data_IF_499206125183
#
_entry.id   IF_499206125183
#
_cell.length_a   1.000
_cell.length_b   1.000
_cell.length_c   1.000
_cell.angle_alpha   90.00
_cell.angle_beta   90.00
_cell.angle_gamma   90.00
#
_symmetry.space_group_name_H-M   'P 1'
#
loop_
_entity.id
_entity.type
_entity.pdbx_description
1 polymer ?
#
# COMPACT_ATOMS: atom_id res chain seq x y z
N UNK A 1 -13.22 29.67 26.99
CA UNK A 1 -13.26 27.75 27.55
C UNK A 1 -12.53 27.25 26.47
N UNK A 2 -12.78 27.44 25.11
CA UNK A 2 -11.92 26.47 24.15
C UNK A 2 -10.11 26.92 24.05
N UNK A 3 -9.65 27.87 24.97
CA UNK A 3 -7.90 28.12 24.75
C UNK A 3 -7.42 27.19 25.85
N UNK A 4 -8.29 27.60 26.79
CA UNK A 4 -7.66 26.89 27.78
C UNK A 4 -7.44 25.12 27.79
N UNK A 5 -8.42 24.52 27.22
CA UNK A 5 -8.43 23.50 27.14
C UNK A 5 -7.12 22.71 25.89
N UNK A 6 -6.77 23.41 25.36
CA UNK A 6 -5.79 23.19 23.88
C UNK A 6 -4.80 23.23 25.16
N UNK A 7 -4.41 24.31 25.94
CA UNK A 7 -3.22 24.35 27.04
C UNK A 7 -2.55 23.42 27.58
N UNK A 8 -3.94 22.78 28.19
CA UNK A 8 -3.96 21.91 29.08
C UNK A 8 -3.33 20.39 28.60
N UNK A 9 -4.01 20.43 27.24
CA UNK A 9 -4.09 19.18 26.56
C UNK A 9 -2.71 19.11 25.98
N UNK A 10 -1.73 19.88 25.69
CA UNK A 10 -0.36 20.71 24.78
C UNK A 10 0.33 20.15 26.44
N UNK A 11 0.23 20.66 27.70
CA UNK A 11 0.93 20.47 27.97
C UNK A 11 0.57 19.04 29.01
N UNK A 12 -0.04 18.20 29.43
CA UNK A 12 -0.48 17.25 29.32
C UNK A 12 0.47 16.34 28.76
N UNK A 13 0.28 16.59 27.36
CA UNK A 13 1.34 15.38 26.08
C UNK A 13 2.75 16.00 26.25
N UNK A 14 3.51 17.02 26.67
CA UNK A 14 4.64 18.07 27.15
C UNK A 14 5.25 17.24 28.67
N UNK A 15 4.38 16.95 29.56
CA UNK A 15 5.06 15.97 30.61
C UNK A 15 5.36 14.38 30.12
N UNK A 16 4.57 13.77 29.52
CA UNK A 16 5.15 12.18 29.12
C UNK A 16 6.27 12.18 28.12
N UNK A 17 7.26 13.67 28.21
CA UNK A 17 8.44 13.62 27.30
C UNK A 17 9.35 13.75 28.52
N UNK A 18 9.54 13.58 29.78
CA UNK A 18 10.74 13.06 30.59
C UNK A 18 10.68 11.64 31.13
N UNK A 19 12.16 10.95 30.87
CA UNK A 19 12.60 10.18 31.21
C UNK A 19 12.84 8.66 31.01
N UNK A 20 12.14 8.79 29.88
CA UNK A 20 12.63 7.01 28.78
C UNK A 20 13.36 7.21 28.32
N UNK A 21 14.33 6.42 28.40
CA UNK A 21 15.51 6.26 27.91
C UNK A 21 14.96 5.19 26.41
N UNK A 22 14.67 6.50 25.17
CA UNK A 22 13.87 5.78 24.03
C UNK A 22 15.04 4.75 23.35
N UNK A 23 15.10 3.78 23.67
CA UNK A 23 15.77 2.69 22.97
C UNK A 23 15.38 2.36 21.64
N UNK A 24 15.66 2.86 20.59
CA UNK A 24 15.71 2.49 19.22
C UNK A 24 16.31 1.76 18.93
N UNK A 25 15.85 0.68 18.35
CA UNK A 25 16.23 -0.37 17.40
C UNK A 25 15.74 -0.05 15.30
N UNK A 26 16.70 -0.84 14.90
CA UNK A 26 16.49 -0.21 13.30
C UNK A 26 17.32 -0.89 12.47
N UNK A 27 16.79 -1.54 11.52
CA UNK A 27 17.40 -2.52 10.49
C UNK A 27 17.03 -3.22 9.62
N UNK A 28 17.74 -3.34 8.98
CA UNK A 28 16.99 -4.15 7.57
C UNK A 28 16.11 -5.16 7.65
N UNK A 29 14.88 -5.13 6.86
CA UNK A 29 13.85 -6.29 6.52
C UNK A 29 14.04 -7.21 5.36
N UNK A 30 13.43 -8.37 5.37
CA UNK A 30 13.41 -9.11 4.31
C UNK A 30 12.10 -10.08 4.51
N UNK A 31 11.28 -10.18 3.32
CA UNK A 31 10.10 -10.94 3.36
C UNK A 31 8.99 -11.39 2.29
N UNK A 32 8.39 -12.04 2.37
CA UNK A 32 7.79 -12.43 1.38
C UNK A 32 6.26 -12.27 1.68
N UNK A 33 5.56 -12.22 0.83
CA UNK A 33 4.22 -11.17 0.79
C UNK A 33 3.19 -12.18 -0.22
N UNK A 34 2.10 -13.09 0.44
CA UNK A 34 1.06 -13.88 -0.65
C UNK A 34 0.19 -12.91 -1.03
N UNK A 35 -0.30 -12.11 -2.05
CA UNK A 35 -1.63 -11.53 -1.98
C UNK A 35 -2.30 -12.51 -2.40
N UNK A 36 -3.71 -12.11 -2.26
CA UNK A 36 -5.35 -12.86 -2.58
C UNK A 36 -5.25 -11.74 -4.01
N UNK A 37 -6.51 -12.81 -5.03
CA UNK A 37 -7.02 -12.23 -6.16
C UNK A 37 -6.80 -10.78 -6.19
N UNK A 38 -6.65 -10.42 -6.94
CA UNK A 38 -7.35 -8.78 -7.11
C UNK A 38 -6.41 -8.06 -7.95
N UNK A 39 -6.45 -6.72 -7.22
CA UNK A 39 -5.90 -5.22 -8.24
C UNK A 39 -4.18 -5.51 -8.63
N UNK A 40 -4.03 -5.82 -6.79
CA UNK A 40 -2.27 -6.16 -6.87
C UNK A 40 -1.62 -6.87 -7.25
N UNK A 41 -2.90 -8.21 -7.24
CA UNK A 41 -2.10 -9.50 -7.95
C UNK A 41 -1.84 -9.57 -9.50
N UNK A 42 -3.03 -9.06 -10.40
CA UNK A 42 -3.21 -8.91 -11.52
C UNK A 42 -2.09 -7.79 -12.39
N UNK A 43 -1.43 -6.48 -10.92
CA UNK A 43 -0.28 -5.93 -11.42
C UNK A 43 1.00 -6.77 -11.15
N UNK A 44 1.31 -7.39 -10.18
CA UNK A 44 2.06 -8.68 -10.23
C UNK A 44 2.72 -9.41 -10.99
N UNK A 45 1.07 -9.70 -11.78
CA UNK A 45 1.24 -11.01 -12.99
C UNK A 45 1.48 -10.42 -14.20
N UNK A 46 1.51 -9.26 -14.24
CA UNK A 46 1.40 -8.19 -15.18
C UNK A 46 0.68 -8.07 -16.36
N UNK A 47 -0.80 -8.83 -15.61
CA UNK A 47 -2.23 -8.89 -16.21
C UNK A 47 -3.09 -7.49 -16.30
N UNK A 48 -2.14 -6.73 -15.54
CA UNK A 48 -2.60 -4.87 -15.64
C UNK A 48 -1.07 -4.13 -15.81
N UNK A 49 -1.61 -2.90 -16.86
CA UNK A 49 -0.57 -1.97 -16.96
C UNK A 49 -0.88 -0.58 -16.04
N UNK A 50 0.26 -0.47 -15.37
CA UNK A 50 -0.10 0.93 -14.81
C UNK A 50 -0.16 2.41 -15.68
N UNK A 51 0.93 1.99 -16.82
CA UNK A 51 1.32 3.02 -17.49
C UNK A 51 1.18 2.12 -18.81
N UNK A 52 0.11 3.40 -20.30
CA UNK A 52 -0.14 2.68 -21.08
C UNK A 52 0.75 3.33 -21.30
N UNK A 53 1.46 2.58 -22.54
CA UNK A 53 2.54 2.56 -24.02
C UNK A 53 1.60 2.56 -25.15
N UNK A 54 1.71 3.51 -25.60
CA UNK A 54 0.49 4.03 -26.72
C UNK A 54 0.32 2.85 -27.35
N UNK A 55 1.31 1.55 -27.22
CA UNK A 55 0.98 0.32 -28.51
C UNK A 55 0.18 -1.12 -27.70
N UNK A 56 -0.35 -0.78 -26.84
CA UNK A 56 -0.40 -1.91 -25.86
C UNK A 56 -1.78 -1.87 -25.40
N UNK A 57 -3.04 -3.07 -25.23
CA UNK A 57 -4.13 -3.19 -24.99
C UNK A 57 -3.83 -2.49 -23.52
N UNK A 58 -5.07 -1.65 -23.08
CA UNK A 58 -4.89 -1.32 -22.07
C UNK A 58 -6.10 -2.12 -21.56
N UNK A 59 -6.11 -2.45 -20.07
CA UNK A 59 -7.07 -2.73 -19.40
C UNK A 59 -8.23 -1.79 -19.43
N UNK A 60 -9.57 -2.38 -19.52
CA UNK A 60 -10.56 -1.44 -19.89
C UNK A 60 -11.27 -1.17 -18.64
N UNK A 61 -10.81 -2.19 -17.64
CA UNK A 61 -11.25 -1.89 -15.82
C UNK A 61 -12.35 -3.23 -15.70
N UNK A 62 -12.53 -3.87 -17.05
CA UNK A 62 -14.25 -4.85 -16.56
C UNK A 62 -13.61 -6.10 -15.99
N UNK A 63 -12.31 -6.29 -15.97
CA UNK A 63 -12.46 -7.73 -15.16
C UNK A 63 -10.66 -7.92 -14.57
N UNK A 64 -10.57 -8.52 -13.71
CA UNK A 64 -9.58 -9.12 -12.73
C UNK A 64 -9.36 -10.78 -12.87
N UNK A 65 -7.97 -11.21 -13.09
CA UNK A 65 -7.64 -12.55 -13.10
C UNK A 65 -8.20 -12.81 -11.43
N UNK A 66 -8.16 -14.20 -11.55
CA UNK A 66 -8.94 -14.83 -10.19
C UNK A 66 -7.35 -15.81 -9.24
N UNK A 67 -6.54 -15.37 -9.66
CA UNK A 67 -5.05 -16.04 -9.53
C UNK A 67 -4.63 -14.75 -8.49
N UNK A 68 -3.75 -15.40 -7.24
CA UNK A 68 -2.89 -14.75 -6.46
C UNK A 68 -1.62 -14.72 -6.96
N UNK A 69 -1.03 -13.77 -6.22
CA UNK A 69 0.23 -13.58 -6.52
C UNK A 69 1.20 -13.88 -5.62
N UNK A 70 2.86 -13.94 -5.74
CA UNK A 70 3.68 -13.86 -4.73
C UNK A 70 4.48 -12.84 -4.79
N UNK A 71 5.19 -11.94 -4.28
CA UNK A 71 6.43 -10.93 -4.02
C UNK A 71 7.57 -11.17 -2.90
N UNK A 72 8.52 -11.16 -3.23
CA UNK A 72 9.23 -10.47 -2.43
C UNK A 72 9.72 -9.33 -1.81
N UNK A 73 10.09 -8.66 -0.57
CA UNK A 73 10.04 -7.72 -0.32
C UNK A 73 10.98 -7.47 0.81
N UNK A 74 11.60 -6.10 0.63
CA UNK A 74 12.84 -5.87 0.61
C UNK A 74 13.03 -4.06 1.79
N UNK A 75 13.55 -4.18 2.86
CA UNK A 75 13.31 -2.46 2.98
C UNK A 75 13.74 -2.70 4.28
N UNK A 76 13.01 -1.36 5.47
CA UNK A 76 14.08 -1.23 6.74
C UNK A 76 12.95 -1.41 8.12
N UNK A 77 13.30 -1.42 9.00
CA UNK A 77 12.26 -0.93 10.31
C UNK A 77 13.03 -0.17 11.62
N UNK A 78 12.15 0.78 11.68
CA UNK A 78 12.72 1.44 12.86
C UNK A 78 11.58 1.66 13.84
N UNK A 79 12.03 1.73 15.16
CA UNK A 79 11.31 0.69 16.65
C UNK A 79 11.86 1.41 17.36
N UNK A 80 10.58 2.22 18.21
CA UNK A 80 10.91 3.57 19.24
C UNK A 80 10.09 2.42 20.42
N UNK A 81 10.91 2.72 21.79
CA UNK A 81 10.23 2.23 22.81
C UNK A 81 9.41 3.32 23.11
N UNK A 82 8.43 3.60 24.15
CA UNK A 82 7.00 4.92 24.45
C UNK A 82 7.36 4.07 25.93
N UNK A 83 6.96 2.76 26.50
CA UNK A 83 6.65 2.59 27.97
C UNK A 83 7.13 1.18 27.81
N UNK A 84 7.67 1.03 29.08
CA UNK A 84 8.19 -0.34 29.54
C UNK A 84 7.44 -0.47 31.29
N UNK A 85 6.87 -1.30 30.92
CA UNK A 85 5.95 -2.01 32.18
C UNK A 85 6.75 -3.33 32.88
N UNK A 86 7.97 -3.77 31.89
CA UNK A 86 8.85 -4.71 33.25
C UNK A 86 8.35 -6.02 32.04
N UNK A 87 7.35 -6.61 31.99
CA UNK A 87 6.96 -7.39 31.44
C UNK A 87 6.52 -7.73 30.24
N UNK A 88 5.76 -6.28 30.17
CA UNK A 88 5.24 -5.63 28.32
C UNK A 88 5.81 -4.43 28.68
N UNK A 89 6.57 -4.10 27.00
CA UNK A 89 7.27 -2.51 26.55
C UNK A 89 5.75 -2.33 25.36
N UNK A 90 5.69 -1.29 24.87
CA UNK A 90 5.04 -0.15 24.40
C UNK A 90 5.90 -0.14 23.16
N UNK A 91 5.71 -0.33 21.88
CA UNK A 91 6.44 0.30 20.66
C UNK A 91 5.61 0.90 19.76
N UNK A 92 6.76 1.70 19.19
CA UNK A 92 6.43 2.49 17.94
C UNK A 92 6.93 1.97 16.83
N UNK A 93 6.44 1.42 15.88
CA UNK A 93 7.32 0.68 14.70
C UNK A 93 7.05 1.45 13.10
N UNK A 94 7.84 1.39 12.59
CA UNK A 94 7.59 2.61 10.90
C UNK A 94 8.37 0.88 10.24
N UNK A 95 7.88 0.47 9.37
CA UNK A 95 8.36 -0.68 8.33
C UNK A 95 8.17 0.06 6.95
N UNK A 96 8.67 -0.22 5.98
CA UNK A 96 8.99 0.72 5.07
C UNK A 96 9.77 -0.61 3.98
N UNK A 97 8.64 -0.79 3.04
CA UNK A 97 9.04 -2.03 2.24
C UNK A 97 9.12 -1.43 0.88
N UNK A 98 9.79 -2.60 -0.05
CA UNK A 98 9.45 -1.99 -1.75
C UNK A 98 9.64 -4.16 -2.43
N UNK A 99 8.56 -4.16 -2.77
CA UNK A 99 8.32 -5.23 -3.20
C UNK A 99 7.87 -5.26 -4.86
N UNK A 100 8.33 -6.49 -5.10
CA UNK A 100 7.75 -6.95 -6.54
C UNK A 100 8.78 -6.61 -7.72
N UNK A 101 10.32 -6.42 -7.03
CA UNK A 101 11.80 -6.08 -7.67
C UNK A 101 11.57 -7.43 -8.64
N UNK A 102 11.89 -8.45 -8.51
CA UNK A 102 11.89 -10.09 -9.33
C UNK A 102 10.71 -9.75 -10.04
N UNK A 103 10.11 -9.33 -10.22
CA UNK A 103 8.91 -9.02 -11.84
C UNK A 103 9.07 -7.53 -12.26
N UNK A 104 10.15 -6.78 -11.44
CA UNK A 104 10.95 -5.97 -12.22
C UNK A 104 9.96 -4.41 -12.27
N UNK A 105 9.30 -4.43 -11.10
CA UNK A 105 7.99 -3.57 -10.26
C UNK A 105 8.55 -3.02 -9.25
N UNK A 106 8.42 -1.84 -9.14
CA UNK A 106 8.40 -0.75 -7.42
C UNK A 106 7.39 -0.46 -7.06
N UNK A 107 7.16 -1.53 -5.89
CA UNK A 107 5.85 -1.43 -4.85
C UNK A 107 6.22 -1.41 -3.86
N UNK A 108 6.04 0.51 -3.32
CA UNK A 108 6.15 0.73 -2.00
C UNK A 108 5.08 0.60 -0.92
N UNK A 109 5.86 0.69 0.28
CA UNK A 109 4.61 0.26 1.47
C UNK A 109 5.51 1.15 2.66
N UNK A 110 4.70 1.80 3.33
CA UNK A 110 5.17 2.60 4.68
C UNK A 110 3.85 1.88 5.53
N UNK A 111 4.04 1.09 6.94
CA UNK A 111 3.81 1.06 7.60
C UNK A 111 3.72 1.95 9.13
N UNK A 112 3.06 2.42 9.48
CA UNK A 112 3.26 3.19 10.64
C UNK A 112 2.44 2.20 12.11
N UNK A 113 2.80 1.50 13.13
CA UNK A 113 2.20 0.83 13.94
C UNK A 113 2.76 0.86 15.29
N UNK A 114 1.16 0.95 16.45
CA UNK A 114 1.88 0.83 17.72
C UNK A 114 1.43 -0.69 18.24
N UNK A 115 2.07 -0.76 19.29
CA UNK A 115 2.25 -2.60 19.23
C UNK A 115 2.94 -2.68 20.94
N UNK A 116 3.07 -3.80 21.50
CA UNK A 116 3.40 -4.17 22.45
C UNK A 116 4.00 -5.70 22.16
N UNK A 117 5.71 -5.56 23.03
CA UNK A 117 6.40 -6.87 23.26
C UNK A 117 6.03 -7.48 24.01
N UNK A 118 6.58 -8.54 24.79
CA UNK A 118 6.37 -9.13 25.81
C UNK A 118 7.82 -9.38 26.43
N UNK A 119 8.27 -9.82 27.45
CA UNK A 119 9.45 -10.06 27.58
C UNK A 119 9.98 -11.30 27.48
N UNK A 120 8.89 -12.52 26.92
CA UNK A 120 9.21 -13.16 26.09
C UNK A 120 9.75 -13.54 24.82
N UNK A 121 9.55 -12.18 24.16
CA UNK A 121 9.50 -11.67 22.67
C UNK A 121 8.75 -12.03 21.72
N UNK A 122 7.29 -12.42 22.47
CA UNK A 122 6.11 -11.99 21.80
C UNK A 122 5.71 -10.37 21.17
N UNK A 123 4.99 -10.21 20.24
CA UNK A 123 5.12 -8.75 19.76
C UNK A 123 3.19 -9.07 19.04
N UNK A 124 2.66 -8.11 19.47
CA UNK A 124 1.15 -7.65 18.35
C UNK A 124 1.71 -6.13 17.90
N UNK A 125 1.48 -5.74 16.94
CA UNK A 125 1.27 -4.43 16.39
C UNK A 125 0.00 -4.39 15.74
N UNK A 126 -0.37 -2.71 15.26
CA UNK A 126 -1.34 -2.87 14.29
C UNK A 126 -1.41 -1.42 14.41
N UNK A 127 -1.74 -1.01 13.32
CA UNK A 127 -1.50 0.26 12.46
C UNK A 127 -1.80 0.93 10.93
N UNK A 128 -1.99 2.12 10.33
CA UNK A 128 -2.00 2.43 9.04
C UNK A 128 -1.17 1.68 7.84
N UNK A 129 -1.52 1.56 6.90
CA UNK A 129 -0.30 1.12 5.73
C UNK A 129 -0.38 1.40 4.66
N UNK A 130 0.30 2.58 3.93
CA UNK A 130 0.02 3.12 2.84
C UNK A 130 1.31 1.97 1.69
N UNK A 131 0.60 2.36 0.97
CA UNK A 131 0.96 1.67 -0.41
C UNK A 131 0.28 2.15 -2.05
N UNK A 132 0.99 1.27 -3.00
CA UNK A 132 -0.06 1.59 -4.04
C UNK A 132 -1.53 0.95 -4.48
N UNK A 133 -2.00 0.50 -3.24
CA UNK A 133 -3.44 -0.23 -3.70
C UNK A 133 -3.87 1.04 -2.39
N UNK A 134 -3.08 1.88 -1.75
CA UNK A 134 -4.23 3.10 -1.32
C UNK A 134 -3.92 2.75 0.80
N UNK A 135 -4.59 3.31 1.72
CA UNK A 135 -4.60 3.47 2.72
C UNK A 135 -5.46 2.18 3.31
N UNK A 136 -4.64 0.63 4.04
CA UNK A 136 -5.12 -0.06 4.44
C UNK A 136 -4.57 -0.06 6.00
N UNK A 137 -5.64 -0.46 7.10
CA UNK A 137 -5.36 -1.27 8.41
C UNK A 137 -4.09 -2.40 8.26
N UNK A 138 -2.88 -2.58 8.86
CA UNK A 138 -1.79 -3.76 8.84
C UNK A 138 -2.24 -4.47 10.77
N UNK A 139 -2.36 -4.80 11.22
CA UNK A 139 -2.51 -6.17 12.15
C UNK A 139 -1.17 -7.46 11.59
N UNK A 140 -0.31 -7.25 12.56
CA UNK A 140 1.13 -7.91 12.63
C UNK A 140 1.26 -8.92 14.40
N UNK A 141 1.42 -9.78 14.22
CA UNK A 141 2.09 -10.09 15.57
C UNK A 141 3.43 -11.24 14.77
N UNK A 142 4.78 -11.44 16.25
CA UNK A 142 5.73 -11.94 15.42
C UNK A 142 6.66 -12.24 16.88
N UNK A 143 7.88 -12.63 16.83
CA UNK A 143 8.32 -13.03 17.87
C UNK A 143 10.06 -12.29 17.59
N UNK A 144 10.39 -12.06 18.71
CA UNK A 144 11.65 -11.31 18.50
C UNK A 144 12.81 -12.22 19.16
N UNK A 145 13.47 -13.00 18.63
CA UNK A 145 14.94 -13.97 18.86
C UNK A 145 16.17 -12.56 19.11
N UNK A 146 16.48 -12.92 20.49
CA UNK A 146 17.71 -12.27 21.13
C UNK A 146 18.77 -13.10 21.02
N UNK A 147 19.84 -12.79 20.91
CA UNK A 147 21.13 -13.72 20.37
C UNK A 147 22.20 -12.32 21.17
N UNK A 148 22.72 -12.09 22.35
CA UNK A 148 23.21 -11.25 23.00
C UNK A 148 22.80 -9.62 22.15
N UNK A 149 23.51 -8.84 21.34
CA UNK A 149 22.80 -7.49 20.89
C UNK A 149 22.21 -7.29 19.58
N UNK A 150 22.29 -8.77 18.86
CA UNK A 150 21.73 -8.80 17.83
C UNK A 150 19.95 -9.35 18.44
N UNK A 151 19.22 -8.63 17.53
CA UNK A 151 17.26 -8.96 17.38
C UNK A 151 17.21 -9.16 16.15
N UNK A 152 16.62 -10.63 16.31
CA UNK A 152 16.20 -11.07 15.08
C UNK A 152 14.60 -11.41 14.66
N UNK A 153 13.90 -10.04 14.96
CA UNK A 153 12.57 -10.17 14.42
C UNK A 153 11.82 -11.14 13.75
N UNK A 154 10.89 -12.26 13.64
CA UNK A 154 10.32 -13.07 12.88
C UNK A 154 8.59 -12.46 12.82
N UNK A 155 8.08 -11.92 11.95
CA UNK A 155 6.37 -11.21 12.05
C UNK A 155 5.88 -12.34 10.57
N UNK A 156 4.50 -12.18 11.16
CA UNK A 156 3.47 -12.20 9.98
C UNK A 156 2.47 -11.30 10.38
N UNK A 157 2.31 -10.67 9.10
CA UNK A 157 1.10 -9.34 9.08
C UNK A 157 0.65 -9.70 7.83
N UNK A 158 -0.49 -8.90 8.00
CA UNK A 158 -2.30 -9.40 7.20
C UNK A 158 -2.62 -7.77 7.12
N UNK A 159 -3.27 -7.60 5.76
CA UNK A 159 -3.47 -6.32 5.53
C UNK A 159 -4.63 -6.77 4.60
N UNK A 160 -6.04 -6.39 5.05
CA UNK A 160 -6.97 -6.64 4.11
C UNK A 160 -7.50 -6.16 2.97
N UNK A 161 -8.05 -6.25 2.52
CA UNK A 161 -8.18 -6.32 0.93
C UNK A 161 -9.30 -4.62 0.88
N UNK A 162 -9.25 -3.83 0.63
CA UNK A 162 -10.05 -2.94 0.08
C UNK A 162 -10.37 -2.39 -1.29
N UNK A 163 -11.73 -2.29 -1.42
CA UNK A 163 -11.99 -1.59 -2.71
C UNK A 163 -11.83 -0.25 -3.20
N UNK A 164 -11.22 0.16 -4.68
CA UNK A 164 -10.80 1.01 -5.01
C UNK A 164 -11.61 0.80 -6.26
N UNK A 165 -12.37 2.40 -6.81
CA UNK A 165 -13.16 3.01 -7.75
C UNK A 165 -12.71 3.13 -8.75
N UNK A 166 -12.93 3.22 -10.08
CA UNK A 166 -12.56 3.68 -10.96
C UNK A 166 -13.37 4.22 -11.65
N UNK A 167 -13.29 5.66 -12.37
CA UNK A 167 -14.42 6.58 -12.99
C UNK A 167 -13.84 6.15 -14.51
N UNK A 168 -14.72 5.64 -15.05
CA UNK A 168 -14.45 5.14 -16.61
C UNK A 168 -15.15 6.23 -17.73
N UNK A 169 -14.42 7.08 -18.14
CA UNK A 169 -15.27 8.77 -18.94
C UNK A 169 -15.86 7.91 -20.25
N UNK A 170 -16.60 8.54 -20.26
CA UNK A 170 -17.73 8.33 -21.99
C UNK A 170 -16.57 8.16 -22.88
N UNK A 171 -16.63 7.36 -23.64
CA UNK A 171 -16.19 7.48 -25.13
C UNK A 171 -16.74 8.01 -26.08
N UNK A 172 -15.93 8.36 -27.10
CA UNK A 172 -16.76 9.47 -28.01
C UNK A 172 -16.09 8.90 -29.39
N UNK A 173 -16.74 8.60 -30.35
CA UNK A 173 -16.00 8.43 -31.95
C UNK A 173 -15.06 9.66 -32.22
N UNK A 174 -14.47 10.15 -32.88
CA UNK A 174 -14.32 11.11 -33.62
C UNK A 174 -14.73 11.15 -34.71
N UNK A 175 -14.79 13.02 -34.68
CA UNK A 175 -15.69 13.43 -35.77
C UNK A 175 -15.07 13.20 -37.07
N UNK A 176 -15.08 13.16 -38.38
CA UNK A 176 -15.09 13.34 -39.47
C UNK A 176 -15.56 13.37 -41.06
N UNK A 177 -14.12 14.33 -41.73
CA UNK A 177 -15.25 14.87 -42.55
C UNK A 177 -15.95 13.53 -43.96
N UNK A 178 -17.00 13.99 -43.76
CA UNK A 178 -18.05 13.26 -44.65
C UNK A 178 -18.11 13.89 -46.17
N UNK A 179 -17.98 13.23 -47.06
CA UNK A 179 -18.22 13.77 -48.37
C UNK A 179 -18.59 12.69 -49.16
N UNK A 180 -20.45 13.01 -48.81
CA UNK A 180 -21.12 11.87 -49.86
C UNK A 180 -21.52 11.39 -50.97
N UNK A 181 -21.02 12.15 -51.91
CA UNK A 181 -20.79 12.24 -53.12
C UNK A 181 -19.24 11.46 -54.18
N UNK A 182 -18.46 11.76 -52.96
CA UNK A 182 -16.66 11.55 -53.15
C UNK A 182 -16.48 12.46 -54.53
N UNK A 183 -17.05 13.38 -54.15
CA UNK A 183 -16.80 14.75 -54.90
C UNK A 183 -15.91 15.84 -54.46
N UNK A 184 -14.81 16.20 -54.05
CA UNK A 184 -14.15 17.18 -53.62
C UNK A 184 -14.62 18.73 -53.93
N UNK A 185 -15.16 18.69 -54.83
CA UNK A 185 -15.58 19.90 -55.34
C UNK A 185 -16.92 20.57 -55.14
N UNK A 186 -18.40 19.47 -54.60
CA UNK A 186 -19.24 19.88 -54.88
C UNK A 186 -19.62 19.97 -53.89
N UNK A 187 -19.20 20.62 -52.65
CA UNK A 187 -19.27 21.43 -51.86
C UNK A 187 -20.36 20.80 -50.33
N UNK A 188 -20.95 19.39 -50.62
CA UNK A 188 -22.03 18.60 -49.81
C UNK A 188 -20.96 18.28 -48.70
N UNK A 189 -20.00 18.54 -48.84
CA UNK A 189 -18.87 17.89 -47.08
C UNK A 189 -19.44 18.29 -46.12
N UNK A 190 -19.70 17.75 -44.94
CA UNK A 190 -20.08 17.99 -43.61
C UNK A 190 -18.87 17.16 -42.71
N UNK A 191 -18.82 18.08 -41.80
CA UNK A 191 -17.97 17.60 -40.69
C UNK A 191 -19.05 16.48 -39.81
N UNK A 192 -19.24 15.60 -39.23
CA UNK A 192 -19.60 14.43 -38.80
C UNK A 192 -19.39 14.54 -37.32
N UNK A 193 -20.20 15.14 -36.20
CA UNK A 193 -20.10 15.44 -34.72
C UNK A 193 -19.23 14.03 -34.61
N UNK A 194 -18.86 14.06 -33.03
CA UNK A 194 -18.63 13.19 -32.43
C UNK A 194 -19.91 12.15 -32.28
N UNK A 195 -19.79 10.76 -31.99
CA UNK A 195 -20.81 9.57 -31.66
C UNK A 195 -20.80 9.58 -30.01
N UNK A 196 -21.40 9.32 -29.12
CA UNK A 196 -20.89 8.69 -27.79
C UNK A 196 -20.76 7.10 -28.23
N UNK A 197 -20.35 6.42 -28.16
CA UNK A 197 -20.23 4.70 -28.48
C UNK A 197 -20.02 4.41 -26.97
N UNK A 198 -19.46 4.69 -25.61
CA UNK A 198 -20.14 4.11 -24.66
C UNK A 198 -20.34 5.04 -23.54
N UNK A 199 -21.34 5.01 -22.85
CA UNK A 199 -21.53 5.87 -21.63
C UNK A 199 -20.73 5.89 -20.52
N UNK A 200 -19.99 7.24 -19.83
CA UNK A 200 -19.06 6.72 -18.83
C UNK A 200 -19.89 5.95 -17.47
N UNK A 201 -19.24 5.03 -16.96
CA UNK A 201 -19.37 4.49 -16.14
C UNK A 201 -17.96 4.09 -14.69
N UNK A 202 -18.78 3.58 -13.29
CA UNK A 202 -17.68 3.32 -12.65
C UNK A 202 -17.49 1.79 -12.42
N UNK A 203 -16.32 1.64 -12.01
CA UNK A 203 -15.92 -0.06 -11.97
C UNK A 203 -15.48 0.06 -10.35
N UNK A 204 -15.61 -1.15 -9.58
CA UNK A 204 -14.81 -1.42 -7.95
C UNK A 204 -14.03 -2.42 -8.11
N UNK A 205 -12.86 -2.35 -8.03
CA UNK A 205 -12.25 -3.80 -7.66
C UNK A 205 -11.36 -4.01 -6.43
N UNK A 206 -11.57 -4.97 -5.54
CA UNK A 206 -11.02 -5.53 -4.34
C UNK A 206 -9.21 -4.83 -4.50
N UNK A 207 -8.45 -4.71 -4.09
CA UNK A 207 -7.13 -4.50 -4.26
C UNK A 207 -6.51 -5.74 -3.73
N UNK A 208 -6.77 -7.17 -3.06
CA UNK A 208 -6.73 -7.74 -3.12
C UNK A 208 -5.63 -8.02 -1.73
N UNK A 209 -6.36 -9.04 -0.66
CA UNK A 209 -5.38 -9.17 1.22
C UNK A 209 -4.10 -9.52 1.01
N UNK A 210 -3.03 -9.53 2.34
CA UNK A 210 -2.05 -9.65 1.64
C UNK A 210 -1.54 -10.21 3.13
N UNK A 211 -0.44 -11.23 3.46
CA UNK A 211 0.03 -12.25 4.44
C UNK A 211 1.20 -11.86 3.91
N UNK A 212 1.92 -11.54 4.77
CA UNK A 212 3.41 -10.78 4.77
C UNK A 212 4.41 -11.73 5.61
N UNK A 213 5.58 -12.11 5.07
CA UNK A 213 5.87 -13.02 6.18
C UNK A 213 7.26 -12.24 6.22
N UNK A 214 8.38 -11.35 7.28
CA UNK A 214 9.36 -10.60 7.37
C UNK A 214 10.22 -11.34 8.27
N UNK A 215 11.46 -11.31 7.91
CA UNK A 215 12.50 -11.39 8.90
C UNK A 215 13.42 -10.20 8.90
N UNK A 216 13.82 -9.19 10.16
CA UNK A 216 14.38 -8.47 10.59
C UNK A 216 15.81 -8.65 11.19
N UNK A 217 16.50 -7.90 10.98
CA UNK A 217 17.89 -7.86 11.49
C UNK A 217 18.39 -6.36 12.15
N UNK A 218 17.93 -6.07 13.39
CA UNK A 218 18.28 -5.15 13.95
C UNK A 218 19.39 -5.06 15.14
N UNK A 219 20.31 -4.27 15.22
CA UNK A 219 21.53 -4.54 16.20
C UNK A 219 20.83 -3.18 17.21
N UNK A 220 20.77 -3.33 18.71
CA UNK A 220 20.76 -2.70 20.05
C UNK A 220 22.56 -2.14 19.93
N UNK A 221 22.07 -0.91 20.06
CA UNK A 221 23.69 -0.08 20.44
C UNK A 221 23.58 0.14 22.01
#
# INVERSE_FOLDING_TARGET
MKKNTFLTILTFLICFSTNAQIQHLAGPRIGLTAVEPGLLANILRKDVKFFSDENTDSWDGTSLGQYGALMSQYGWQWESRFADGGNIVGLVEWVALVGGMEKGLFLPSVSSMVGIRTSSGIEFAAGPNLSLGGIAMVIGAGYNFRFGNLNLPVNIAYVPSMNKTYDIDAEFSQGEWIDPDGDPYSGDEYWSDSVLLNDAYTVTHPTGSRVTITVGFNLSK
#
